data_IF_575650225520
#
_entry.id   IF_575650225520
#
_cell.length_a   1.000
_cell.length_b   1.000
_cell.length_c   1.000
_cell.angle_alpha   90.00
_cell.angle_beta   90.00
_cell.angle_gamma   90.00
#
_symmetry.space_group_name_H-M   'P 1'
#
loop_
_entity.id
_entity.type
_entity.pdbx_description
1 polymer ?
#
# COMPACT_ATOMS: atom_id res chain seq x y z
N UNK A 1 3.53 19.93 10.15
CA UNK A 1 3.56 21.09 9.14
C UNK A 1 3.08 22.00 9.74
N UNK A 2 2.25 22.32 10.98
CA UNK A 2 1.68 23.58 11.22
C UNK A 2 2.84 24.39 11.55
N UNK A 3 4.17 23.92 12.48
CA UNK A 3 5.06 25.04 12.64
C UNK A 3 5.99 25.45 11.74
N UNK A 4 6.68 24.79 10.65
CA UNK A 4 7.08 25.13 9.58
C UNK A 4 5.93 25.75 8.76
N UNK A 5 4.74 26.21 8.47
CA UNK A 5 3.85 26.74 7.54
C UNK A 5 3.83 28.06 8.52
N UNK A 6 3.73 27.87 9.53
CA UNK A 6 3.62 29.36 10.61
C UNK A 6 4.63 30.29 10.43
N UNK A 7 5.87 29.42 11.02
CA UNK A 7 7.43 30.00 10.96
C UNK A 7 7.76 30.71 9.70
N UNK A 8 7.28 29.97 8.06
CA UNK A 8 7.54 30.26 7.26
C UNK A 8 6.63 31.12 6.35
N UNK A 9 5.14 31.29 7.24
CA UNK A 9 4.31 31.98 6.36
C UNK A 9 4.06 31.53 4.76
N UNK A 10 3.90 29.77 4.89
CA UNK A 10 3.85 29.07 3.91
C UNK A 10 2.55 28.18 4.01
N UNK A 11 1.95 27.39 2.96
CA UNK A 11 0.30 27.08 3.15
C UNK A 11 1.34 25.97 2.92
N UNK A 12 1.60 24.98 2.67
CA UNK A 12 2.37 23.33 2.25
C UNK A 12 1.09 22.83 3.07
N UNK A 13 0.82 22.25 1.81
CA UNK A 13 -0.37 21.22 1.80
C UNK A 13 0.22 19.40 1.70
N UNK A 14 -0.40 18.75 2.51
CA UNK A 14 -0.13 17.41 2.56
C UNK A 14 -0.83 16.04 1.21
N UNK A 15 -0.57 15.29 0.97
CA UNK A 15 -1.24 14.60 0.00
C UNK A 15 -0.78 13.26 0.40
N UNK A 16 -1.56 12.14 1.00
CA UNK A 16 -1.12 11.39 1.49
C UNK A 16 -1.30 9.85 0.41
N UNK A 17 -0.26 9.16 0.15
CA UNK A 17 0.01 8.55 -0.70
C UNK A 17 -0.26 6.90 0.14
N UNK A 18 -1.90 6.89 0.53
CA UNK A 18 -2.52 5.44 1.28
C UNK A 18 -2.84 4.31 0.35
N UNK A 19 -1.65 4.21 -1.09
CA UNK A 19 -2.03 3.32 -1.64
C UNK A 19 -2.26 1.99 -1.12
N UNK A 20 -1.15 1.20 0.19
CA UNK A 20 -1.62 0.73 0.55
C UNK A 20 -2.39 0.35 2.21
N UNK A 21 -2.30 1.64 3.16
CA UNK A 21 -2.65 1.73 4.17
C UNK A 21 -4.08 2.44 4.19
N UNK A 22 -4.68 2.84 2.97
CA UNK A 22 -5.79 3.85 2.78
C UNK A 22 -7.16 2.19 3.41
N UNK A 23 -7.02 0.83 2.81
CA UNK A 23 -7.59 -0.03 2.73
C UNK A 23 -7.07 -0.94 4.11
N UNK A 24 -6.55 -0.54 5.17
CA UNK A 24 -5.81 -1.43 6.65
C UNK A 24 -6.27 -0.48 7.02
N UNK A 25 -5.54 0.69 7.78
CA UNK A 25 -5.77 1.61 9.17
C UNK A 25 -7.40 1.83 9.22
N UNK A 26 -8.08 2.42 8.29
CA UNK A 26 -9.55 2.61 8.92
C UNK A 26 -10.19 0.87 9.62
N UNK A 27 -10.19 0.21 9.70
CA UNK A 27 -10.25 -0.94 9.92
C UNK A 27 -9.72 -1.87 11.27
N UNK A 28 -8.45 -1.67 11.10
CA UNK A 28 -7.50 -2.04 12.06
C UNK A 28 -7.25 -1.22 12.71
N UNK A 29 -6.66 0.23 12.60
CA UNK A 29 -6.18 1.03 13.36
C UNK A 29 -7.24 2.25 13.39
N UNK A 30 -8.22 2.73 13.52
CA UNK A 30 -9.05 3.70 12.98
C UNK A 30 -8.31 4.79 14.20
N UNK A 31 -7.90 4.24 14.90
CA UNK A 31 -7.73 5.43 16.09
C UNK A 31 -6.61 6.61 15.73
N UNK A 32 -5.80 5.97 14.35
CA UNK A 32 -4.12 6.56 14.07
C UNK A 32 -4.97 7.87 12.74
N UNK A 33 -4.28 8.98 13.14
CA UNK A 33 -4.13 9.88 12.62
C UNK A 33 -3.62 10.05 11.18
N UNK A 34 -3.60 9.94 10.03
CA UNK A 34 -3.13 10.04 8.81
C UNK A 34 -3.85 10.45 7.99
N UNK A 35 -5.34 10.48 8.29
CA UNK A 35 -6.58 11.34 7.27
C UNK A 35 -6.85 12.86 7.01
N UNK A 36 -8.07 13.02 6.52
CA UNK A 36 -8.55 14.73 6.63
C UNK A 36 -8.76 14.99 7.96
N UNK A 37 -8.48 14.19 9.35
CA UNK A 37 -8.47 14.63 10.56
C UNK A 37 -7.50 15.81 10.70
N UNK A 38 -6.26 15.69 10.08
CA UNK A 38 -4.78 16.33 10.06
C UNK A 38 -5.12 17.53 8.69
N UNK A 39 -5.00 18.92 9.68
CA UNK A 39 -5.36 19.97 9.00
C UNK A 39 -4.75 20.46 7.48
N UNK A 40 -3.35 19.68 7.09
CA UNK A 40 -3.06 19.90 5.80
C UNK A 40 -2.90 18.89 5.02
N UNK A 41 -4.03 17.74 5.44
CA UNK A 41 -3.87 16.98 4.64
C UNK A 41 -5.16 16.98 3.87
N UNK A 42 -4.74 16.80 2.46
CA UNK A 42 -5.97 18.01 1.63
C UNK A 42 -6.74 16.75 0.59
N UNK A 43 -5.66 15.89 0.34
CA UNK A 43 -6.00 15.11 -0.51
C UNK A 43 -5.34 13.54 -0.66
N UNK A 44 -5.89 12.19 -0.89
CA UNK A 44 -5.35 10.87 -0.39
C UNK A 44 -5.93 10.24 -0.98
N UNK A 45 -4.61 9.10 -1.87
CA UNK A 45 -5.07 8.28 -3.09
C UNK A 45 -4.61 6.86 -2.37
N UNK A 46 -5.41 6.21 -2.51
CA UNK A 46 -5.47 4.37 -2.11
C UNK A 46 -5.84 3.62 -2.99
N UNK A 47 -5.10 2.17 -3.69
CA UNK A 47 -5.59 1.53 -4.51
C UNK A 47 -6.40 -0.07 -4.21
N UNK A 48 -7.17 -0.03 -5.35
CA UNK A 48 -7.89 -1.08 -5.04
C UNK A 48 -7.72 -2.44 -5.09
N UNK A 49 -6.42 -2.67 -5.82
CA UNK A 49 -6.58 -3.74 -6.36
C UNK A 49 -5.14 -4.16 -5.09
N UNK A 50 -4.39 -3.55 -4.40
CA UNK A 50 -3.73 -4.22 -3.27
C UNK A 50 -4.98 -4.69 -2.30
N UNK A 51 -5.24 -3.73 -0.98
CA UNK A 51 -6.09 -4.63 0.42
C UNK A 51 -7.39 -3.45 -0.03
N UNK A 52 -7.64 -3.08 -1.00
CA UNK A 52 -9.27 -3.39 -1.76
C UNK A 52 -10.05 -4.57 -2.02
N UNK A 53 -8.90 -5.27 -2.56
CA UNK A 53 -9.40 -7.05 -2.91
C UNK A 53 -10.24 -7.09 -4.29
N UNK A 54 -9.96 -5.94 -5.19
CA UNK A 54 -10.28 -6.20 -6.41
C UNK A 54 -8.69 -6.11 -7.04
N UNK A 55 -8.86 -6.58 -8.79
CA UNK A 55 -7.41 -6.77 -9.82
C UNK A 55 -7.37 -5.42 -9.86
N UNK A 56 -6.18 -5.39 -10.69
CA UNK A 56 -5.61 -4.03 -11.07
C UNK A 56 -6.69 -3.59 -12.33
N UNK A 57 -6.65 -1.95 -12.41
CA UNK A 57 -7.58 -1.06 -13.16
C UNK A 57 -8.52 -0.70 -12.15
N UNK A 58 -8.60 -0.12 -11.04
CA UNK A 58 -8.99 0.72 -10.31
C UNK A 58 -8.21 1.51 -8.73
N UNK A 59 -7.88 3.15 -8.80
CA UNK A 59 -7.85 3.68 -7.97
C UNK A 59 -8.34 4.88 -7.56
N UNK A 60 -8.39 5.15 -6.05
CA UNK A 60 -8.93 6.33 -5.68
C UNK A 60 -8.44 7.27 -5.38
N UNK A 61 -8.67 8.79 -5.69
CA UNK A 61 -8.25 10.37 -4.90
C UNK A 61 -9.24 10.68 -4.51
N UNK A 62 -9.24 10.34 -3.12
CA UNK A 62 -10.62 11.41 -2.51
C UNK A 62 -10.17 12.79 -1.90
N UNK A 63 -10.59 14.07 -1.75
CA UNK A 63 -10.54 15.49 -1.62
C UNK A 63 -10.73 15.53 -0.48
N UNK A 64 -10.70 16.24 0.34
CA UNK A 64 -10.94 16.74 1.42
C UNK A 64 -11.71 17.91 1.23
N UNK A 65 -12.05 18.68 0.47
CA UNK A 65 -13.28 19.51 -0.39
C UNK A 65 -12.85 19.84 -1.72
N UNK A 66 -14.09 19.79 -2.55
CA UNK A 66 -14.15 20.59 -3.86
C UNK A 66 -13.12 21.54 -4.48
N UNK A 67 -12.57 22.68 -3.52
CA UNK A 67 -12.14 23.93 -3.64
C UNK A 67 -10.89 23.67 -3.71
N UNK A 68 -10.32 22.38 -3.22
CA UNK A 68 -8.49 21.79 -3.43
C UNK A 68 -8.77 20.72 -4.78
N UNK A 69 -10.03 20.15 -5.41
CA UNK A 69 -9.30 20.02 -6.68
C UNK A 69 -9.35 20.80 -7.74
N UNK A 70 -7.37 20.74 -7.89
CA UNK A 70 -7.13 21.68 -9.60
C UNK A 70 -8.01 21.78 -10.65
N UNK A 71 -8.44 23.00 -11.06
CA UNK A 71 -9.82 23.38 -12.08
C UNK A 71 -9.12 23.25 -13.47
N UNK A 72 -7.65 23.38 -13.61
CA UNK A 72 -7.10 23.11 -14.84
C UNK A 72 -6.92 21.83 -15.59
N UNK A 73 -6.77 21.01 -14.34
CA UNK A 73 -7.10 19.86 -14.66
C UNK A 73 -8.37 18.99 -15.08
N UNK A 74 -9.76 19.80 -14.65
CA UNK A 74 -10.83 19.36 -15.39
C UNK A 74 -10.91 19.85 -16.87
N UNK A 75 -10.84 18.48 -17.66
CA UNK A 75 -11.50 18.89 -19.17
C UNK A 75 -12.93 18.51 -19.33
N UNK A 76 -13.85 19.52 -19.69
CA UNK A 76 -14.46 19.61 -20.18
C UNK A 76 -15.17 18.66 -21.41
N UNK A 77 -15.48 17.11 -21.37
CA UNK A 77 -16.06 16.35 -22.37
C UNK A 77 -17.53 16.94 -22.72
N UNK A 78 -17.53 16.37 -24.10
CA UNK A 78 -19.36 17.56 -24.59
C UNK A 78 -19.54 16.23 -25.27
N UNK A 79 -18.89 15.38 -26.07
CA UNK A 79 -19.29 14.17 -26.78
C UNK A 79 -20.21 12.94 -26.60
N UNK A 80 -20.76 13.11 -25.55
CA UNK A 80 -21.62 12.34 -24.74
C UNK A 80 -22.75 12.93 -24.87
N UNK A 81 -23.32 13.74 -25.17
CA UNK A 81 -24.70 14.76 -25.10
C UNK A 81 -24.36 15.78 -23.65
N UNK A 82 -23.81 15.69 -22.77
CA UNK A 82 -23.78 16.51 -21.90
C UNK A 82 -22.55 16.98 -21.08
N UNK A 83 -22.34 18.22 -20.59
CA UNK A 83 -20.82 18.76 -20.16
C UNK A 83 -20.54 17.92 -19.16
N UNK A 84 -19.44 16.59 -19.34
CA UNK A 84 -18.88 15.62 -18.31
C UNK A 84 -17.75 16.44 -18.05
N UNK A 85 -17.74 17.05 -16.60
CA UNK A 85 -15.77 17.05 -15.91
C UNK A 85 -14.97 15.59 -15.81
N UNK A 86 -14.30 15.95 -16.49
CA UNK A 86 -13.15 14.43 -16.26
C UNK A 86 -12.06 15.04 -15.77
N UNK A 87 -11.16 14.43 -15.09
CA UNK A 87 -9.86 14.91 -15.00
C UNK A 87 -9.10 13.46 -15.27
N UNK A 88 -9.49 12.73 -16.23
CA UNK A 88 -8.69 11.79 -16.63
C UNK A 88 -7.54 11.88 -17.90
N UNK A 89 -6.61 11.35 -17.75
CA UNK A 89 -5.73 11.49 -18.76
C UNK A 89 -5.97 10.53 -19.83
N UNK A 90 -6.55 9.79 -19.63
CA UNK A 90 -7.39 8.68 -20.45
C UNK A 90 -8.36 8.43 -20.80
N UNK A 91 -8.88 8.14 -21.96
CA UNK A 91 -9.92 8.28 -22.53
C UNK A 91 -11.00 7.39 -21.80
N UNK A 92 -11.56 6.34 -23.12
CA UNK A 92 -12.30 5.19 -22.39
C UNK A 92 -11.53 3.79 -21.67
N UNK A 93 -12.47 3.63 -20.67
CA UNK A 93 -11.56 2.89 -19.79
C UNK A 93 -12.44 1.77 -18.81
N UNK A 94 -12.16 0.76 -18.45
CA UNK A 94 -13.27 -0.41 -18.41
C UNK A 94 -13.46 -0.05 -16.86
N UNK A 95 -14.80 0.03 -16.58
CA UNK A 95 -15.45 0.67 -15.17
C UNK A 95 -15.56 -1.38 -14.50
N UNK A 96 -15.26 -2.31 -14.91
CA UNK A 96 -15.59 -3.19 -14.20
C UNK A 96 -14.85 -3.72 -12.86
N UNK A 97 -13.69 -3.26 -12.66
CA UNK A 97 -12.97 -2.99 -11.51
C UNK A 97 -13.62 -1.75 -10.54
N UNK A 98 -14.36 -1.02 -10.78
CA UNK A 98 -15.30 0.13 -10.08
C UNK A 98 -16.60 -1.11 -9.80
N UNK A 99 -17.15 -1.57 -10.21
CA UNK A 99 -18.22 -2.83 -9.60
C UNK A 99 -17.82 -3.75 -9.25
N UNK A 100 -16.36 -4.26 -9.33
CA UNK A 100 -15.94 -5.16 -8.08
C UNK A 100 -15.28 -4.32 -6.97
N UNK A 101 -15.21 -3.19 -6.79
CA UNK A 101 -15.12 -2.92 -5.83
C UNK A 101 -15.98 -2.59 -4.67
N UNK A 102 -16.80 -2.18 -6.03
CA UNK A 102 -18.71 -1.61 -4.94
C UNK A 102 -19.03 -2.94 -4.73
N UNK A 103 -18.96 -3.90 -5.75
CA UNK A 103 -19.49 -5.32 -5.25
C UNK A 103 -18.83 -5.68 -3.49
N UNK A 104 -17.52 -5.86 -3.46
CA UNK A 104 -16.62 -6.19 -2.28
C UNK A 104 -17.65 -5.24 -1.47
N UNK A 105 -17.31 -3.67 -1.48
CA UNK A 105 -18.18 -3.02 -0.07
C UNK A 105 -19.24 -3.21 0.21
N UNK A 106 -20.44 -3.80 0.00
CA UNK A 106 -21.55 -4.32 -0.10
C UNK A 106 -21.26 -6.07 0.29
N UNK A 107 -20.68 -6.53 0.15
CA UNK A 107 -20.44 -8.12 0.22
C UNK A 107 -19.74 -8.43 1.48
N UNK A 108 -18.45 -7.77 1.95
CA UNK A 108 -17.85 -7.68 3.32
C UNK A 108 -18.18 -6.38 4.45
N UNK A 109 -18.52 -5.53 3.75
CA UNK A 109 -18.91 -3.83 4.78
C UNK A 109 -17.74 -3.95 5.31
N UNK A 110 -17.76 -2.96 6.69
CA UNK A 110 -16.76 -2.51 7.59
C UNK A 110 -16.23 -4.04 8.19
N UNK A 111 -17.00 -5.08 8.82
CA UNK A 111 -16.74 -5.77 9.34
C UNK A 111 -15.57 -6.82 8.59
N UNK A 112 -16.41 -7.24 7.53
CA UNK A 112 -15.84 -8.14 6.51
C UNK A 112 -13.92 -7.93 6.54
N UNK A 113 -13.98 -6.39 5.60
CA UNK A 113 -12.78 -5.51 5.71
C UNK A 113 -11.90 -5.48 7.12
N UNK A 114 -12.70 -5.61 8.14
CA UNK A 114 -11.73 -5.81 9.20
C UNK A 114 -10.98 -7.11 9.32
N UNK A 115 -11.81 -8.22 9.28
CA UNK A 115 -11.07 -9.34 9.71
C UNK A 115 -10.30 -9.64 8.70
N UNK A 116 -10.76 -9.39 7.48
CA UNK A 116 -9.65 -10.28 5.92
C UNK A 116 -8.12 -9.20 6.25
N UNK A 117 -8.09 -7.64 6.86
CA UNK A 117 -6.95 -7.29 6.99
C UNK A 117 -6.21 -7.87 8.56
N UNK A 118 -7.60 -7.91 9.52
CA UNK A 118 -6.98 -8.33 10.40
C UNK A 118 -6.08 -10.03 10.08
N UNK A 119 -6.25 -10.61 9.53
CA UNK A 119 -6.25 -12.00 9.34
C UNK A 119 -4.48 -11.83 8.26
N UNK A 120 -4.48 -11.00 7.29
CA UNK A 120 -3.68 -10.50 7.06
C UNK A 120 -2.34 -10.13 7.66
N UNK A 121 -2.51 -9.39 8.61
CA UNK A 121 -1.69 -8.62 9.69
C UNK A 121 -1.25 -9.42 10.53
N UNK A 122 -2.22 -10.76 10.97
CA UNK A 122 -1.63 -12.32 12.16
C UNK A 122 -0.94 -12.91 11.07
N UNK A 123 -0.85 -13.45 9.96
CA UNK A 123 -0.07 -14.04 9.09
C UNK A 123 1.33 -13.05 9.02
N UNK A 124 1.19 -11.58 8.60
CA UNK A 124 2.55 -11.14 8.67
C UNK A 124 3.67 -11.43 9.76
N UNK A 125 2.24 -11.27 11.07
CA UNK A 125 3.24 -10.66 12.63
C UNK A 125 3.65 -12.31 12.68
N UNK A 126 3.38 -13.41 12.50
CA UNK A 126 3.60 -15.19 12.16
C UNK A 126 4.82 -15.05 11.86
N UNK A 127 4.73 -15.09 10.44
CA UNK A 127 6.12 -14.88 9.36
C UNK A 127 7.14 -14.24 9.79
N UNK A 128 6.62 -12.69 9.90
CA UNK A 128 7.93 -11.92 10.57
C UNK A 128 9.00 -12.17 12.06
N UNK A 129 8.23 -13.13 13.05
CA UNK A 129 8.16 -13.73 14.32
C UNK A 129 9.04 -15.37 14.02
N UNK A 130 8.68 -15.88 13.12
CA UNK A 130 9.52 -17.08 12.64
C UNK A 130 10.74 -16.42 11.74
N UNK A 131 10.78 -15.80 10.69
CA UNK A 131 12.45 -15.35 10.43
C UNK A 131 13.00 -14.46 11.47
N UNK A 132 12.75 -13.49 12.78
CA UNK A 132 13.41 -13.67 13.87
C UNK A 132 14.05 -14.64 14.32
N UNK A 133 12.85 -15.45 15.08
CA UNK A 133 13.67 -16.87 15.61
C UNK A 133 14.59 -17.41 14.69
N UNK A 134 15.06 -17.46 13.29
CA UNK A 134 16.07 -18.12 12.72
C UNK A 134 17.60 -16.88 13.27
N UNK A 135 17.30 -15.77 13.55
CA UNK A 135 18.68 -14.95 14.25
C UNK A 135 19.58 -14.23 13.03
N UNK A 136 19.24 -14.74 11.97
CA UNK A 136 20.26 -13.86 10.70
C UNK A 136 19.89 -12.88 10.00
N UNK A 137 18.52 -12.34 10.44
CA UNK A 137 17.74 -11.02 9.58
C UNK A 137 17.95 -10.27 10.53
N UNK A 138 18.04 -9.11 10.15
CA UNK A 138 17.67 -7.55 10.63
C UNK A 138 16.55 -7.14 10.03
N UNK A 139 15.94 -6.48 10.69
CA UNK A 139 13.99 -6.10 10.03
C UNK A 139 14.56 -4.31 9.76
N UNK A 140 13.72 -3.71 9.13
CA UNK A 140 14.50 -2.64 8.91
C UNK A 140 13.18 -1.61 8.95
N UNK A 141 11.65 -2.59 8.85
CA UNK A 141 10.15 -2.01 9.03
C UNK A 141 9.95 -1.98 10.50
N UNK A 142 9.85 -0.92 11.19
CA UNK A 142 8.76 -1.21 12.23
C UNK A 142 7.93 -2.10 12.45
N UNK A 143 7.22 -2.51 13.84
CA UNK A 143 5.94 -3.10 14.00
C UNK A 143 5.37 -2.17 13.62
N UNK A 144 4.06 -1.86 12.77
CA UNK A 144 3.15 -1.07 12.36
C UNK A 144 1.72 -2.00 11.80
N UNK A 145 0.97 -1.60 11.85
CA UNK A 145 -0.65 -2.46 11.37
C UNK A 145 -0.43 -2.45 10.09
N UNK A 146 0.38 -2.25 9.43
CA UNK A 146 0.68 -2.94 7.92
C UNK A 146 0.77 -4.00 7.79
N UNK A 147 0.52 -5.17 7.09
CA UNK A 147 0.74 -6.72 6.66
C UNK A 147 2.08 -6.69 5.74
N UNK A 148 3.03 -6.09 6.34
CA UNK A 148 4.26 -5.61 5.63
C UNK A 148 5.43 -5.76 6.08
N UNK A 149 6.73 -6.46 5.59
CA UNK A 149 7.80 -6.31 6.20
C UNK A 149 9.09 -6.66 5.52
N UNK A 150 10.06 -5.62 6.02
CA UNK A 150 11.19 -5.76 4.88
C UNK A 150 12.69 -5.81 6.06
N UNK A 151 13.68 -7.19 5.35
CA UNK A 151 14.49 -7.41 6.27
C UNK A 151 15.80 -7.06 5.02
N UNK A 152 16.79 -7.16 5.86
CA UNK A 152 18.28 -7.80 5.42
C UNK A 152 18.65 -8.59 6.13
N UNK A 153 20.14 -9.46 5.52
CA UNK A 153 21.28 -10.32 6.37
C UNK A 153 21.61 -9.25 7.73
N UNK A 154 22.03 -9.72 8.37
CA UNK A 154 23.09 -8.90 8.99
C UNK A 154 24.18 -9.54 9.00
N UNK A 155 25.70 -8.72 9.50
CA UNK A 155 26.49 -8.53 9.25
C UNK A 155 27.18 -9.89 9.65
N UNK A 156 27.80 -10.68 8.81
CA UNK A 156 28.68 -12.15 9.29
C UNK A 156 29.46 -12.16 7.80
N UNK A 157 31.05 -12.12 8.47
CA UNK A 157 32.31 -12.15 7.26
C UNK A 157 32.19 -14.03 6.98
N UNK A 158 31.88 -14.48 7.50
CA UNK A 158 32.02 -16.34 7.16
C UNK A 158 30.79 -17.00 6.20
N UNK A 159 29.91 -15.44 6.17
CA UNK A 159 28.25 -15.80 5.08
C UNK A 159 29.26 -15.77 3.59
N UNK A 160 28.81 -17.27 2.56
CA UNK A 160 29.45 -17.16 1.58
C UNK A 160 27.76 -17.62 0.46
N UNK A 161 27.08 -16.59 0.94
CA UNK A 161 25.49 -16.80 -0.11
C UNK A 161 25.07 -15.20 0.69
N UNK A 162 24.17 -14.95 -0.13
CA UNK A 162 23.58 -13.59 -0.12
C UNK A 162 22.00 -13.73 -0.09
N UNK A 163 20.94 -12.40 0.04
CA UNK A 163 19.73 -12.35 -0.04
C UNK A 163 19.60 -12.79 -1.51
N UNK A 164 20.22 -13.10 -2.59
CA UNK A 164 20.05 -13.25 -4.20
C UNK A 164 20.14 -14.72 -4.05
N UNK A 165 20.80 -15.35 -3.14
CA UNK A 165 21.40 -16.93 -3.41
C UNK A 165 19.70 -17.10 -2.80
N UNK A 166 19.79 -16.70 -1.50
CA UNK A 166 18.13 -16.92 -1.13
C UNK A 166 16.98 -17.03 -2.00
N UNK A 167 16.87 -15.86 -2.68
CA UNK A 167 15.96 -15.63 -3.49
C UNK A 167 15.87 -16.86 -4.58
N UNK A 168 16.47 -17.31 -5.20
CA UNK A 168 16.59 -18.36 -6.08
C UNK A 168 16.43 -19.64 -5.42
N UNK A 169 17.17 -19.79 -4.05
CA UNK A 169 16.59 -21.60 -3.44
C UNK A 169 15.07 -21.55 -2.98
N UNK A 170 14.56 -19.95 -2.95
CA UNK A 170 12.95 -20.03 -2.41
C UNK A 170 12.05 -20.19 -3.90
N UNK A 171 12.62 -19.81 -5.16
CA UNK A 171 12.10 -19.90 -5.85
C UNK A 171 11.69 -21.03 -6.49
N UNK A 172 13.25 -21.70 -6.42
CA UNK A 172 13.03 -23.44 -6.61
C UNK A 172 11.91 -24.05 -6.13
N UNK A 173 11.73 -23.66 -4.84
CA UNK A 173 10.57 -24.33 -3.72
C UNK A 173 9.15 -23.53 -4.09
N UNK A 174 8.85 -22.87 -5.42
CA UNK A 174 8.05 -22.17 -5.89
C UNK A 174 7.38 -20.79 -4.84
N UNK A 175 8.34 -20.64 -4.43
CA UNK A 175 8.22 -19.05 -3.82
C UNK A 175 9.08 -17.71 -4.38
N UNK A 176 8.19 -16.66 -4.71
CA UNK A 176 8.56 -15.38 -5.51
C UNK A 176 9.09 -14.62 -4.34
N UNK A 177 10.44 -14.86 -3.42
CA UNK A 177 10.43 -13.54 -2.95
C UNK A 177 11.69 -13.07 -3.19
N UNK A 178 11.86 -11.92 -3.95
CA UNK A 178 12.86 -11.10 -4.61
C UNK A 178 13.78 -10.55 -4.07
N UNK A 179 14.90 -10.57 -4.16
CA UNK A 179 15.91 -9.79 -3.43
C UNK A 179 16.55 -8.64 -3.96
N UNK A 180 16.48 -7.26 -3.90
CA UNK A 180 16.63 -5.90 -4.32
C UNK A 180 17.76 -5.14 -3.32
N UNK A 181 18.41 -4.00 -4.44
CA UNK A 181 18.97 -3.00 -4.26
C UNK A 181 17.93 -1.78 -3.16
N UNK A 182 17.93 -1.40 -2.13
CA UNK A 182 17.56 -0.16 -1.63
C UNK A 182 17.82 0.65 -3.07
N UNK A 183 16.85 2.40 -2.43
CA UNK A 183 16.75 3.15 -3.65
C UNK A 183 18.39 3.91 -3.84
N UNK A 184 18.69 4.99 -4.37
CA UNK A 184 19.78 5.87 -5.01
C UNK A 184 20.44 6.59 -3.18
N UNK A 185 21.35 6.37 -3.09
CA UNK A 185 22.21 6.28 -1.44
C UNK A 185 22.45 5.19 -0.82
N UNK A 186 21.88 4.29 -0.97
CA UNK A 186 21.30 3.13 -0.63
C UNK A 186 21.65 1.68 -1.32
N UNK A 187 22.48 1.98 -2.07
CA UNK A 187 22.60 0.94 -3.13
C UNK A 187 23.15 -0.40 -2.59
N UNK A 188 24.02 -0.34 -1.79
CA UNK A 188 24.72 -1.30 -0.89
C UNK A 188 23.91 -2.30 -0.34
N UNK A 189 22.94 -1.72 0.27
CA UNK A 189 21.32 -2.12 1.23
C UNK A 189 21.06 -3.06 0.25
N UNK A 190 20.98 -4.71 0.43
CA UNK A 190 20.59 -5.67 -0.37
C UNK A 190 18.91 -5.70 0.82
N UNK A 191 17.84 -6.11 0.14
CA UNK A 191 17.01 -6.20 0.86
C UNK A 191 15.80 -7.22 0.54
N UNK A 192 15.22 -8.13 1.01
CA UNK A 192 13.81 -8.91 0.76
C UNK A 192 12.17 -7.93 1.24
N UNK A 193 11.28 -8.20 0.95
CA UNK A 193 10.09 -7.39 1.28
C UNK A 193 8.92 -8.55 1.40
N UNK A 194 8.34 -9.08 2.01
CA UNK A 194 6.99 -9.94 2.21
C UNK A 194 6.16 -8.48 2.26
N UNK A 195 4.83 -8.81 1.41
CA UNK A 195 3.52 -8.38 1.65
C UNK A 195 2.47 -9.69 1.71
N UNK A 196 1.60 -9.38 3.29
CA UNK A 196 0.64 -10.37 3.01
C UNK A 196 -0.62 -9.88 2.59
N UNK A 197 -1.25 -10.48 1.29
CA UNK A 197 -2.71 -9.83 1.28
C UNK A 197 -3.01 -11.48 0.99
N UNK A 198 -4.42 -11.39 1.15
CA UNK A 198 -5.14 -12.62 0.95
C UNK A 198 -5.16 -13.94 -0.70
N UNK A 199 -5.23 -12.78 -1.04
CA UNK A 199 -4.56 -13.63 -2.76
C UNK A 199 -3.17 -13.89 -2.97
N UNK A 200 -2.07 -13.46 -1.72
CA UNK A 200 -0.86 -13.99 -2.45
C UNK A 200 -0.93 -15.38 -1.22
N UNK A 201 -1.66 -15.28 -0.34
CA UNK A 201 -1.54 -16.48 0.29
C UNK A 201 -1.35 -17.71 -0.70
N UNK A 202 -0.33 -18.70 -0.41
CA UNK A 202 -0.71 -20.03 -1.33
C UNK A 202 -2.07 -20.94 -0.94
N UNK A 203 -2.72 -20.91 -1.42
CA UNK A 203 -4.32 -21.63 -1.43
C UNK A 203 -3.78 -23.04 -1.16
N UNK A 204 -4.39 -23.35 -0.01
CA UNK A 204 -3.83 -24.73 0.82
C UNK A 204 -4.23 -25.79 -0.55
N UNK A 205 -2.98 -26.44 -0.92
CA UNK A 205 -3.00 -27.31 -2.28
C UNK A 205 -3.74 -28.66 -1.54
N UNK A 206 -5.17 -28.40 -2.19
CA UNK A 206 -6.03 -30.21 -1.84
C UNK A 206 -5.11 -31.33 -1.94
#
# INVERSE_FOLDING_TARGET
MDKLNAEKGWEICIHVDAATGGFIHPFIDPETEWDFRLKWVLSISTSGHKFGLVYPGVGWVVWKDKQYLPQDMNFAVNYLGADIPSISINFSRPGNQVLAQYYQFLRLGKEGYRQVQQNCLDVCTYLRKQLDEIGIFEFLSDENPNPLFVWKLKEDPNRKWTLYDLSDALHVEGWQVPAYTMPKAMEDVVIMRIVCLLYTSPSPRD
#
